data_IF_270232565902
#
_entry.id   IF_270232565902
#
_cell.length_a   1.000
_cell.length_b   1.000
_cell.length_c   1.000
_cell.angle_alpha   90.00
_cell.angle_beta   90.00
_cell.angle_gamma   90.00
#
_symmetry.space_group_name_H-M   'P 1'
#
loop_
_entity.id
_entity.type
_entity.pdbx_description
1 polymer ?
#
# COMPACT_ATOMS: atom_id res chain seq x y z
N UNK A 1 -33.13 13.64 -0.62
CA UNK A 1 -32.67 12.83 -1.12
C UNK A 1 -31.93 11.74 -1.16
N UNK A 2 -32.61 10.44 -1.22
CA UNK A 2 -31.85 9.08 -0.97
C UNK A 2 -30.50 8.86 -1.09
N UNK A 3 -29.65 7.99 -0.36
CA UNK A 3 -28.05 7.83 -0.74
C UNK A 3 -27.73 7.72 -2.40
N UNK A 4 -28.30 7.35 -2.79
CA UNK A 4 -28.83 6.68 -4.32
C UNK A 4 -28.93 8.05 -5.06
N UNK A 5 -30.34 8.71 -4.88
CA UNK A 5 -30.44 10.25 -5.59
C UNK A 5 -28.88 11.28 -5.19
N UNK A 6 -28.15 10.69 -4.57
CA UNK A 6 -26.95 11.84 -3.93
C UNK A 6 -26.06 11.71 -4.85
N UNK A 7 -25.52 10.18 -5.03
CA UNK A 7 -24.44 9.68 -5.80
C UNK A 7 -24.87 10.35 -7.05
N UNK A 8 -26.02 9.91 -7.75
CA UNK A 8 -26.55 10.03 -8.72
C UNK A 8 -26.49 11.96 -9.16
N UNK A 9 -26.82 12.59 -8.07
CA UNK A 9 -26.50 14.13 -8.42
C UNK A 9 -25.32 14.24 -8.20
N UNK A 10 -24.38 13.90 -7.28
CA UNK A 10 -23.21 14.06 -7.54
C UNK A 10 -22.72 14.12 -9.31
N UNK A 11 -22.63 12.56 -9.50
CA UNK A 11 -21.89 12.25 -10.73
C UNK A 11 -22.46 13.65 -11.90
N UNK A 12 -23.42 13.87 -11.60
CA UNK A 12 -24.24 14.22 -13.13
C UNK A 12 -23.97 16.11 -12.64
N UNK A 13 -23.65 16.52 -11.77
CA UNK A 13 -22.79 17.81 -11.24
C UNK A 13 -21.85 18.02 -11.75
N UNK A 14 -20.86 16.56 -11.12
CA UNK A 14 -19.26 16.58 -11.66
C UNK A 14 -19.22 16.39 -13.36
N UNK A 15 -20.52 15.76 -13.95
CA UNK A 15 -20.27 15.68 -15.49
C UNK A 15 -20.51 17.26 -16.14
N UNK A 16 -21.37 18.07 -15.52
CA UNK A 16 -21.77 19.30 -16.12
C UNK A 16 -20.51 20.81 -15.97
N UNK A 17 -20.07 20.13 -14.70
CA UNK A 17 -19.37 21.13 -14.20
C UNK A 17 -17.88 21.22 -14.22
N UNK A 18 -17.01 19.61 -14.53
CA UNK A 18 -15.68 19.09 -14.22
C UNK A 18 -15.07 19.54 -15.69
N UNK A 19 -13.68 20.06 -15.83
CA UNK A 19 -13.05 20.32 -16.97
C UNK A 19 -12.37 18.94 -17.36
N UNK A 20 -13.62 18.01 -18.28
CA UNK A 20 -13.19 16.77 -18.49
C UNK A 20 -14.61 15.86 -19.26
N UNK A 21 -14.44 15.04 -19.64
CA UNK A 21 -14.83 13.92 -19.53
C UNK A 21 -15.48 13.35 -18.24
N UNK A 22 -16.52 12.51 -18.33
CA UNK A 22 -16.56 12.10 -16.74
C UNK A 22 -17.31 10.77 -17.11
N UNK A 23 -16.61 9.82 -16.27
CA UNK A 23 -17.38 8.51 -16.12
C UNK A 23 -18.83 8.39 -15.78
N UNK A 24 -19.27 7.19 -16.15
CA UNK A 24 -20.85 7.00 -15.60
C UNK A 24 -20.76 5.73 -15.06
N UNK A 25 -22.13 5.80 -13.81
CA UNK A 25 -22.15 5.27 -12.67
C UNK A 25 -22.51 4.06 -12.99
N UNK A 26 -22.04 2.75 -12.75
CA UNK A 26 -22.13 1.41 -13.37
C UNK A 26 -23.79 0.83 -12.54
N UNK A 27 -25.01 0.72 -13.17
CA UNK A 27 -25.65 0.64 -12.31
C UNK A 27 -26.15 -1.04 -12.55
N UNK A 28 -24.97 -1.91 -12.13
CA UNK A 28 -25.27 -3.24 -12.48
C UNK A 28 -24.76 -3.61 -10.63
N UNK A 29 -25.54 -4.63 -10.07
CA UNK A 29 -25.29 -5.15 -8.84
C UNK A 29 -24.03 -5.52 -8.69
N UNK A 30 -23.32 -5.03 -7.49
CA UNK A 30 -22.00 -5.76 -6.82
C UNK A 30 -21.91 -6.70 -5.61
N UNK A 31 -23.85 -7.09 -5.97
CA UNK A 31 -23.88 -8.42 -4.71
C UNK A 31 -22.92 -9.57 -4.52
N UNK A 32 -22.70 -10.02 -5.83
CA UNK A 32 -21.57 -11.22 -6.02
C UNK A 32 -20.58 -11.39 -4.99
N UNK A 33 -20.39 -10.18 -4.76
CA UNK A 33 -18.97 -10.22 -4.33
C UNK A 33 -18.85 -9.64 -2.99
N UNK A 34 -20.01 -9.20 -2.33
CA UNK A 34 -20.09 -9.28 -0.70
C UNK A 34 -19.74 -10.40 0.03
N UNK A 35 -19.98 -11.50 -0.45
CA UNK A 35 -19.49 -12.80 0.39
C UNK A 35 -17.70 -12.67 0.35
N UNK A 36 -17.14 -12.35 -0.25
CA UNK A 36 -15.68 -12.00 -0.27
C UNK A 36 -15.33 -10.76 0.64
N UNK A 37 -16.05 -9.59 0.28
CA UNK A 37 -15.33 -8.68 1.00
C UNK A 37 -15.98 -8.85 2.76
N UNK A 38 -16.98 -9.53 3.31
CA UNK A 38 -17.15 -9.68 4.47
C UNK A 38 -16.18 -10.63 4.85
N UNK A 39 -15.38 -11.50 4.31
CA UNK A 39 -14.79 -12.60 4.37
C UNK A 39 -13.48 -11.48 5.06
N UNK A 40 -12.84 -11.06 3.71
CA UNK A 40 -11.38 -10.17 3.97
C UNK A 40 -11.46 -9.51 4.89
N UNK A 41 -12.72 -8.75 5.47
CA UNK A 41 -13.13 -8.14 6.82
C UNK A 41 -13.32 -8.41 7.92
N UNK A 42 -13.60 -9.57 8.02
CA UNK A 42 -13.95 -10.66 9.01
C UNK A 42 -15.00 -9.93 9.91
N UNK A 43 -16.26 -9.35 8.92
CA UNK A 43 -17.48 -8.94 9.84
C UNK A 43 -18.27 -8.31 8.47
N UNK A 44 -19.27 -7.98 9.26
CA UNK A 44 -20.58 -7.59 7.96
C UNK A 44 -20.10 -6.25 7.23
N UNK A 45 -20.59 -6.23 6.60
CA UNK A 45 -20.34 -4.96 5.54
C UNK A 45 -21.68 -3.92 5.71
N UNK A 46 -20.91 -2.33 5.83
CA UNK A 46 -22.07 -1.74 6.59
C UNK A 46 -23.59 -1.81 5.80
N UNK A 47 -24.72 -1.49 6.31
CA UNK A 47 -25.75 -1.67 5.71
C UNK A 47 -25.80 -0.38 4.38
N UNK A 48 -25.43 0.96 4.93
CA UNK A 48 -25.26 1.60 3.79
C UNK A 48 -24.37 1.37 2.47
N UNK A 49 -23.35 0.61 2.92
CA UNK A 49 -22.34 -0.16 1.78
C UNK A 49 -23.38 -0.68 1.02
N UNK A 50 -24.03 -1.48 1.80
CA UNK A 50 -24.94 -2.81 0.78
C UNK A 50 -26.21 -2.34 0.03
N UNK A 51 -26.72 -1.17 0.74
CA UNK A 51 -27.90 -0.70 -0.01
C UNK A 51 -27.34 0.45 -1.03
N UNK A 52 -25.91 1.22 -1.30
CA UNK A 52 -25.60 1.89 -2.60
C UNK A 52 -25.03 0.26 -3.38
N UNK A 53 -24.39 -0.14 -3.12
CA UNK A 53 -23.51 -1.12 -4.06
C UNK A 53 -24.71 -2.24 -4.87
N UNK A 54 -25.96 -2.84 -4.17
CA UNK A 54 -26.68 -3.75 -4.64
C UNK A 54 -27.31 -2.98 -6.37
N UNK A 55 -26.74 -1.17 -6.37
CA UNK A 55 -27.43 -0.73 -7.87
C UNK A 55 -26.36 -0.21 -8.14
N UNK A 56 -25.48 0.14 -7.44
CA UNK A 56 -24.39 0.62 -8.27
C UNK A 56 -22.66 0.18 -7.58
N UNK A 57 -22.67 -0.50 -9.08
CA UNK A 57 -20.82 -1.28 -9.05
C UNK A 57 -19.69 -0.42 -9.40
N UNK A 58 -19.55 0.72 -8.34
CA UNK A 58 -18.27 1.82 -9.26
C UNK A 58 -18.72 2.31 -10.43
N UNK A 59 -17.87 2.62 -11.18
CA UNK A 59 -18.59 3.62 -12.29
C UNK A 59 -17.90 2.89 -14.28
N UNK A 60 -18.19 3.25 -15.17
CA UNK A 60 -17.62 2.34 -16.10
C UNK A 60 -17.37 4.01 -17.26
N UNK A 61 -16.31 3.42 -17.75
CA UNK A 61 -15.55 4.89 -18.52
C UNK A 61 -14.11 4.31 -18.16
N UNK A 62 -13.19 5.24 -19.39
CA UNK A 62 -11.54 5.49 -18.90
C UNK A 62 -11.65 6.98 -18.78
N UNK A 63 -12.48 7.97 -18.36
CA UNK A 63 -12.33 9.36 -18.39
C UNK A 63 -11.97 9.91 -17.06
N UNK A 64 -12.23 10.61 -16.53
CA UNK A 64 -12.24 10.92 -14.94
C UNK A 64 -13.41 10.95 -14.33
N UNK A 65 -13.22 10.29 -12.72
CA UNK A 65 -13.86 9.58 -11.91
C UNK A 65 -15.37 10.48 -11.22
N UNK A 66 -16.18 9.73 -11.43
CA UNK A 66 -17.61 10.71 -10.52
C UNK A 66 -18.00 11.46 -10.01
N UNK A 67 -16.87 11.48 -8.77
CA UNK A 67 -16.44 12.63 -7.82
C UNK A 67 -15.39 13.39 -8.12
N UNK A 68 -16.06 14.47 -8.25
CA UNK A 68 -14.94 15.54 -9.04
C UNK A 68 -13.80 14.57 -9.35
N UNK A 69 -13.50 13.77 -10.54
CA UNK A 69 -12.49 13.31 -11.13
C UNK A 69 -11.94 11.85 -9.94
N UNK A 70 -12.23 12.09 -9.17
CA UNK A 70 -12.18 10.40 -8.24
C UNK A 70 -12.96 9.57 -8.55
N UNK A 71 -12.37 7.96 -9.11
CA UNK A 71 -12.93 6.48 -9.48
C UNK A 71 -13.84 5.99 -8.15
N UNK A 72 -15.01 6.24 -8.59
CA UNK A 72 -15.96 5.21 -7.86
C UNK A 72 -16.20 3.83 -7.74
N UNK A 73 -14.90 3.34 -7.18
CA UNK A 73 -14.50 2.02 -6.83
C UNK A 73 -15.73 0.70 -7.10
N UNK A 74 -15.74 -0.22 -7.97
CA UNK A 74 -16.29 -1.14 -8.39
C UNK A 74 -15.69 -1.99 -6.80
N UNK A 75 -16.72 -3.20 -6.73
CA UNK A 75 -16.66 -4.12 -5.52
C UNK A 75 -15.34 -5.21 -6.08
N UNK A 76 -15.16 -5.37 -6.90
CA UNK A 76 -13.77 -6.06 -7.28
C UNK A 76 -12.45 -4.94 -7.27
N UNK A 77 -12.55 -3.89 -7.36
CA UNK A 77 -11.46 -3.29 -7.44
C UNK A 77 -11.15 -2.99 -5.36
N UNK A 78 -12.46 -3.23 -4.92
CA UNK A 78 -12.61 -2.76 -3.21
C UNK A 78 -11.26 -4.12 -3.06
N UNK A 79 -12.00 -5.22 -3.23
CA UNK A 79 -11.59 -6.64 -3.11
C UNK A 79 -9.86 -6.37 -2.84
N UNK A 80 -9.62 -6.15 -4.28
CA UNK A 80 -8.01 -5.75 -5.02
C UNK A 80 -7.16 -5.31 -3.56
N UNK A 81 -7.54 -4.10 -3.70
CA UNK A 81 -6.84 -3.09 -2.75
C UNK A 81 -6.92 -3.26 -0.79
N UNK A 82 -8.25 -4.16 -0.70
CA UNK A 82 -7.86 -5.18 0.50
C UNK A 82 -7.58 -5.80 1.16
N UNK A 83 -7.20 -6.96 -0.09
CA UNK A 83 -6.13 -7.85 -0.51
C UNK A 83 -4.59 -7.92 -0.11
N UNK A 84 -4.38 -6.54 -0.78
CA UNK A 84 -3.36 -5.56 -0.77
C UNK A 84 -3.03 -5.51 1.04
N UNK A 85 -3.85 -4.46 1.39
CA UNK A 85 -3.69 -4.12 2.58
C UNK A 85 -3.52 -5.41 3.68
N UNK A 86 -4.09 -6.53 3.37
CA UNK A 86 -3.91 -8.13 4.50
C UNK A 86 -2.69 -8.80 3.82
N UNK A 87 -2.10 -8.47 2.80
CA UNK A 87 -0.72 -9.04 2.20
C UNK A 87 0.36 -8.13 2.85
N UNK A 88 0.06 -6.88 3.81
CA UNK A 88 0.90 -6.22 4.52
C UNK A 88 0.73 -6.53 5.82
N UNK A 89 0.19 -7.52 6.37
CA UNK A 89 0.21 -8.10 7.67
C UNK A 89 0.67 -9.00 7.90
N UNK A 90 1.78 -9.12 8.63
CA UNK A 90 2.87 -9.78 8.96
C UNK A 90 2.18 -11.32 10.23
N UNK A 91 2.57 -12.33 9.98
CA UNK A 91 1.81 -13.62 11.11
C UNK A 91 2.28 -12.93 12.68
N UNK A 92 1.45 -13.43 13.35
CA UNK A 92 2.14 -13.18 14.80
C UNK A 92 2.81 -14.16 15.46
N UNK A 93 2.74 -15.22 14.49
CA UNK A 93 3.60 -16.29 15.08
C UNK A 93 4.65 -16.43 13.55
N UNK A 94 6.25 -15.92 13.71
CA UNK A 94 6.69 -16.52 12.40
C UNK A 94 7.54 -18.08 12.26
N UNK A 95 7.37 -18.41 11.38
CA UNK A 95 8.04 -19.86 11.12
C UNK A 95 8.76 -20.15 10.00
N UNK A 96 9.79 -20.63 9.78
CA UNK A 96 10.09 -21.15 8.64
C UNK A 96 9.90 -22.60 8.32
N UNK A 97 8.76 -23.33 7.69
CA UNK A 97 8.24 -24.46 7.85
C UNK A 97 9.49 -25.65 7.05
N UNK A 98 9.72 -25.20 5.51
CA UNK A 98 10.95 -25.99 5.18
C UNK A 98 11.77 -25.25 4.99
N UNK A 99 13.12 -25.49 6.23
CA UNK A 99 14.11 -25.15 6.66
C UNK A 99 15.46 -25.69 5.87
N UNK A 100 15.43 -26.91 5.09
CA UNK A 100 15.90 -27.41 4.07
C UNK A 100 16.29 -26.77 2.73
N UNK A 101 14.91 -26.20 1.94
CA UNK A 101 14.41 -25.61 1.45
C UNK A 101 15.26 -24.28 0.92
N UNK A 102 14.62 -23.67 2.42
CA UNK A 102 15.23 -22.22 2.45
C UNK A 102 16.49 -22.19 2.62
N UNK A 103 17.24 -23.11 3.25
CA UNK A 103 18.55 -22.51 3.31
C UNK A 103 19.39 -23.02 2.36
N UNK A 104 19.04 -24.22 1.39
CA UNK A 104 19.51 -24.02 -0.40
C UNK A 104 19.46 -23.19 -1.10
N UNK A 105 18.35 -22.10 -1.12
CA UNK A 105 18.21 -21.10 -2.29
C UNK A 105 18.98 -19.73 -0.92
N UNK A 106 19.21 -19.71 -0.03
CA UNK A 106 19.75 -18.62 0.90
C UNK A 106 21.68 -19.08 0.51
N UNK A 107 21.79 -20.12 0.66
CA UNK A 107 23.07 -20.52 0.17
C UNK A 107 23.76 -20.52 -1.45
N UNK A 108 22.81 -20.51 -1.79
CA UNK A 108 22.81 -20.13 -3.55
C UNK A 108 23.19 -18.54 -3.99
N UNK A 109 21.59 -17.89 -3.50
CA UNK A 109 22.05 -16.51 -3.26
C UNK A 109 22.97 -15.64 -2.75
N UNK A 110 23.84 -16.35 -1.36
CA UNK A 110 25.13 -15.91 -0.88
C UNK A 110 26.00 -16.13 -1.79
N UNK A 111 26.42 -17.50 -2.90
CA UNK A 111 27.13 -17.99 -3.43
C UNK A 111 27.71 -16.87 -4.64
N UNK A 112 26.44 -16.34 -5.15
CA UNK A 112 26.35 -15.47 -6.14
C UNK A 112 26.94 -14.11 -6.18
N UNK A 113 26.51 -14.20 -4.57
CA UNK A 113 27.21 -12.34 -4.63
C UNK A 113 28.40 -12.40 -3.39
N UNK A 114 29.15 -13.67 -3.13
CA UNK A 114 30.23 -14.17 -2.91
C UNK A 114 31.04 -13.85 -3.95
N UNK A 115 30.71 -14.36 -5.17
CA UNK A 115 31.56 -14.82 -6.63
C UNK A 115 31.70 -13.43 -7.02
N UNK A 116 30.72 -11.98 -6.44
CA UNK A 116 30.93 -10.74 -7.36
C UNK A 116 31.98 -9.87 -6.67
N UNK A 117 32.52 -10.46 -5.62
CA UNK A 117 33.37 -9.38 -4.83
C UNK A 117 34.72 -9.72 -5.33
N UNK A 118 35.25 -8.96 -6.01
CA UNK A 118 36.68 -8.88 -6.83
C UNK A 118 37.68 -9.69 -6.15
N UNK A 119 38.24 -10.91 -6.21
CA UNK A 119 39.34 -11.13 -5.13
C UNK A 119 40.84 -10.51 -5.78
N UNK A 120 41.24 -9.92 -5.15
CA UNK A 120 42.16 -9.00 -5.48
C UNK A 120 43.32 -9.84 -4.98
N UNK A 121 43.58 -11.10 -5.62
CA UNK A 121 45.09 -11.55 -5.89
C UNK A 121 46.12 -10.68 -7.15
N UNK A 122 46.98 -9.93 -6.40
CA UNK A 122 47.76 -9.64 -6.94
C UNK A 122 48.21 -8.20 -7.76
N UNK A 123 48.10 -6.74 -7.26
CA UNK A 123 48.83 -5.47 -7.87
C UNK A 123 49.09 -5.15 -6.67
N UNK A 124 50.37 -5.00 -6.43
CA UNK A 124 50.70 -4.00 -5.46
C UNK A 124 51.25 -4.56 -3.54
N UNK A 125 51.90 -4.34 -3.31
CA UNK A 125 52.62 -5.16 -1.95
C UNK A 125 51.89 -4.77 -0.55
N UNK A 126 50.66 -4.58 -0.80
CA UNK A 126 49.65 -4.66 0.65
C UNK A 126 48.19 -4.80 -0.14
N UNK A 127 48.01 -6.39 0.14
CA UNK A 127 46.60 -6.68 -1.01
C UNK A 127 45.80 -6.13 0.77
N UNK A 128 44.81 -5.31 0.91
CA UNK A 128 43.94 -4.99 1.95
C UNK A 128 42.98 -6.40 2.07
N UNK A 129 42.99 -6.85 3.39
CA UNK A 129 41.89 -7.86 3.38
C UNK A 129 40.69 -7.12 4.04
N UNK A 130 39.01 -7.52 3.21
CA UNK A 130 38.31 -7.39 3.91
C UNK A 130 37.59 -8.38 4.90
N UNK A 131 37.11 -7.63 6.05
CA UNK A 131 36.25 -8.33 6.97
C UNK A 131 34.81 -8.87 6.66
N UNK A 132 34.08 -8.21 6.28
CA UNK A 132 32.60 -8.49 5.90
C UNK A 132 32.61 -7.69 4.54
N UNK A 133 31.07 -8.66 4.28
CA UNK A 133 30.05 -7.84 2.89
C UNK A 133 28.86 -8.25 3.27
N UNK A 134 27.97 -6.92 3.15
CA UNK A 134 26.39 -6.69 3.37
C UNK A 134 25.63 -6.63 2.09
N UNK A 135 25.01 -7.47 1.70
CA UNK A 135 23.72 -6.88 0.71
C UNK A 135 22.59 -7.65 0.98
N UNK A 136 21.32 -6.85 0.63
CA UNK A 136 20.17 -7.34 0.57
C UNK A 136 19.84 -7.78 -0.92
N UNK A 137 18.13 -8.84 -0.67
CA UNK A 137 17.62 -9.16 -1.74
C UNK A 137 16.23 -9.25 -0.95
N UNK A 138 15.23 -9.05 -2.26
CA UNK A 138 13.71 -9.33 -1.98
C UNK A 138 13.30 -9.56 -3.08
N UNK A 139 11.81 -9.81 -3.23
CA UNK A 139 11.22 -10.49 -4.28
C UNK A 139 11.34 -9.06 -5.69
N UNK A 140 11.85 -9.21 -6.84
CA UNK A 140 12.08 -7.95 -7.74
C UNK A 140 13.44 -7.38 -7.55
N UNK A 141 14.06 -7.48 -6.26
CA UNK A 141 15.19 -6.28 -6.08
C UNK A 141 15.97 -6.81 -5.44
N UNK A 142 17.60 -6.29 -5.58
CA UNK A 142 18.80 -6.68 -5.11
C UNK A 142 19.38 -5.77 -5.05
N UNK A 143 20.24 -5.30 -3.85
CA UNK A 143 21.04 -4.74 -3.60
C UNK A 143 22.50 -4.39 -4.03
N UNK A 144 23.31 -3.64 -4.14
CA UNK A 144 24.96 -3.61 -4.27
C UNK A 144 25.33 -4.09 -2.92
N UNK A 145 26.54 -5.20 -3.18
CA UNK A 145 27.37 -5.79 -2.49
C UNK A 145 28.66 -4.64 -1.48
N UNK A 146 28.17 -4.32 -0.32
CA UNK A 146 29.38 -3.09 0.63
C UNK A 146 29.84 -3.88 1.26
N UNK A 147 31.26 -4.11 0.46
CA UNK A 147 32.19 -4.83 1.56
C UNK A 147 33.48 -3.73 2.14
N UNK A 148 33.15 -4.11 3.29
CA UNK A 148 34.00 -3.41 4.96
C UNK A 148 35.53 -4.60 4.66
N UNK A 149 36.72 -3.31 4.61
CA UNK A 149 38.11 -3.52 4.59
C UNK A 149 38.47 -3.53 6.42
N UNK A 150 39.70 -3.99 6.66
CA UNK A 150 40.79 -4.04 7.71
C UNK A 150 41.06 -2.12 8.07
N UNK A 151 41.05 -2.15 7.56
CA UNK A 151 40.76 -0.36 7.55
C UNK A 151 40.08 0.68 8.03
N UNK A 152 38.87 -0.21 8.03
CA UNK A 152 37.26 0.41 7.58
C UNK A 152 36.95 1.32 6.96
N UNK A 153 37.58 1.03 5.48
CA UNK A 153 37.29 1.37 4.27
C UNK A 153 35.98 0.37 3.78
N UNK A 154 34.52 1.15 2.96
CA UNK A 154 33.57 0.32 2.51
C UNK A 154 33.83 0.66 1.37
N UNK A 155 33.66 -0.36 0.26
CA UNK A 155 33.66 0.08 -1.07
C UNK A 155 32.21 -0.95 -1.83
N UNK A 156 31.62 -0.52 -2.81
CA UNK A 156 30.29 -1.11 -2.73
C UNK A 156 30.77 -1.84 -4.38
N UNK A 157 30.32 -3.19 -4.53
CA UNK A 157 30.47 -3.71 -5.69
C UNK A 157 28.99 -3.76 -6.04
N UNK A 158 29.05 -3.82 -7.32
CA UNK A 158 27.81 -4.56 -8.42
C UNK A 158 27.77 -5.76 -7.84
N UNK A 159 26.13 -6.76 -7.78
CA UNK A 159 25.84 -7.93 -8.78
C UNK A 159 26.96 -8.18 -10.71
N UNK A 160 27.50 -9.27 -10.46
CA UNK A 160 27.75 -9.56 -11.36
C UNK A 160 26.47 -10.03 -12.48
N UNK A 161 26.48 -9.05 -13.57
CA UNK A 161 25.23 -9.25 -14.22
C UNK A 161 24.44 -9.96 -15.00
N UNK A 162 25.62 -11.28 -15.08
CA UNK A 162 25.26 -13.06 -15.24
C UNK A 162 24.34 -13.41 -13.92
N UNK A 163 24.32 -12.83 -13.24
CA UNK A 163 23.52 -13.40 -11.85
C UNK A 163 22.44 -12.64 -12.17
N UNK A 164 22.15 -11.69 -12.28
CA UNK A 164 20.81 -11.05 -11.93
C UNK A 164 19.27 -11.85 -11.89
N UNK A 165 19.39 -12.24 -13.01
CA UNK A 165 18.02 -13.01 -13.33
C UNK A 165 17.88 -14.37 -12.26
N UNK A 166 18.93 -15.26 -11.86
CA UNK A 166 18.83 -15.79 -11.10
C UNK A 166 18.70 -15.18 -9.85
N UNK A 167 19.07 -14.32 -9.07
CA UNK A 167 18.77 -13.55 -8.05
C UNK A 167 17.49 -13.24 -8.27
N UNK A 168 17.29 -12.70 -9.34
CA UNK A 168 15.22 -12.94 -8.85
C UNK A 168 14.57 -14.08 -8.86
N UNK A 169 14.73 -15.00 -9.71
CA UNK A 169 14.02 -16.41 -9.74
C UNK A 169 14.50 -16.74 -8.14
N UNK A 170 15.32 -16.70 -7.51
CA UNK A 170 15.98 -17.19 -6.19
C UNK A 170 14.94 -16.75 -5.33
N UNK A 171 15.22 -14.96 -5.32
CA UNK A 171 14.30 -14.16 -4.48
C UNK A 171 12.79 -14.68 -4.35
N UNK A 172 12.30 -14.56 -5.84
CA UNK A 172 10.74 -15.48 -6.04
C UNK A 172 10.75 -16.00 -5.30
N UNK A 173 11.23 -17.36 -5.70
CA UNK A 173 11.58 -18.42 -4.91
C UNK A 173 10.87 -18.83 -3.58
N UNK A 174 12.38 -18.26 -2.49
CA UNK A 174 12.18 -18.07 -1.33
C UNK A 174 10.98 -17.37 -0.26
N UNK A 175 10.86 -15.98 -1.16
CA UNK A 175 9.91 -15.62 -0.94
C UNK A 175 8.45 -16.14 -0.90
N UNK A 176 8.32 -16.91 -2.01
CA UNK A 176 7.12 -17.73 -2.00
C UNK A 176 6.99 -18.82 -1.18
N UNK A 177 8.04 -19.45 -1.02
CA UNK A 177 8.09 -20.52 0.12
C UNK A 177 7.75 -19.86 1.81
N UNK A 178 7.94 -18.84 1.64
CA UNK A 178 7.95 -18.20 3.43
C UNK A 178 7.12 -17.44 3.51
N UNK A 179 6.18 -17.01 2.49
CA UNK A 179 5.31 -15.83 2.88
C UNK A 179 4.18 -15.98 3.73
N UNK A 180 3.61 -17.06 3.53
CA UNK A 180 2.23 -17.92 4.68
C UNK A 180 2.67 -17.63 6.01
N UNK A 181 3.94 -18.36 5.86
CA UNK A 181 4.00 -18.41 7.84
C UNK A 181 5.21 -17.30 8.14
N UNK A 182 5.99 -16.38 7.33
CA UNK A 182 6.90 -15.82 7.83
C UNK A 182 6.66 -13.87 7.02
N UNK A 183 6.40 -14.15 5.90
CA UNK A 183 5.97 -12.63 5.23
C UNK A 183 7.10 -11.69 5.29
N UNK A 184 8.22 -11.95 5.43
CA UNK A 184 9.13 -10.52 5.41
C UNK A 184 9.02 -10.18 4.23
N UNK A 185 10.10 -9.02 4.37
CA UNK A 185 9.55 -7.48 3.23
C UNK A 185 11.41 -7.77 2.37
N UNK A 186 12.28 -8.05 3.72
CA UNK A 186 13.72 -8.39 2.66
C UNK A 186 14.49 -9.32 3.73
N UNK A 187 15.67 -9.85 2.96
CA UNK A 187 16.61 -10.52 3.57
C UNK A 187 17.92 -9.65 3.58
N UNK A 188 18.25 -9.50 4.58
CA UNK A 188 19.69 -8.82 4.86
C UNK A 188 20.93 -10.08 5.41
N UNK A 189 21.78 -9.88 4.11
CA UNK A 189 23.17 -11.09 4.27
C UNK A 189 23.99 -10.25 5.07
N UNK A 190 24.72 -10.87 5.76
CA UNK A 190 26.20 -10.23 6.20
C UNK A 190 27.42 -11.66 6.16
N UNK A 191 27.76 -11.75 5.46
CA UNK A 191 29.17 -12.61 4.29
C UNK A 191 30.20 -12.47 4.79
N UNK A 192 31.08 -13.64 5.45
CA UNK A 192 32.59 -13.38 5.25
C UNK A 192 33.18 -13.95 4.49
N UNK A 193 34.77 -13.94 4.65
CA UNK A 193 35.66 -14.25 3.84
C UNK A 193 35.89 -15.54 3.35
N UNK A 194 35.19 -16.51 4.46
CA UNK A 194 35.52 -18.31 4.08
C UNK A 194 34.01 -18.45 3.93
N UNK A 195 33.42 -17.50 3.35
CA UNK A 195 31.95 -17.92 2.81
C UNK A 195 30.79 -18.23 3.44
N UNK A 196 31.30 -17.98 5.19
CA UNK A 196 30.12 -17.83 5.95
C UNK A 196 29.06 -17.45 5.93
N UNK A 197 27.77 -16.87 6.22
CA UNK A 197 27.29 -15.87 6.51
C UNK A 197 25.99 -16.01 7.27
N UNK A 198 25.25 -14.83 7.72
CA UNK A 198 23.96 -14.85 8.31
C UNK A 198 23.37 -13.75 7.71
N UNK A 199 22.27 -14.65 7.48
CA UNK A 199 20.87 -13.77 6.90
C UNK A 199 19.79 -13.37 8.40
N UNK A 200 19.43 -12.09 7.97
CA UNK A 200 18.49 -11.64 8.85
C UNK A 200 17.08 -11.17 7.93
N UNK A 201 15.81 -11.51 8.35
CA UNK A 201 14.51 -11.38 7.88
C UNK A 201 14.04 -10.10 7.93
N UNK A 202 13.78 -8.82 7.70
CA UNK A 202 13.51 -7.69 7.90
C UNK A 202 12.04 -7.68 7.59
N UNK A 203 11.25 -6.44 8.38
CA UNK A 203 10.18 -5.84 7.64
C UNK A 203 10.02 -4.75 7.62
N UNK A 204 9.36 -4.00 6.42
CA UNK A 204 9.28 -2.48 6.59
C UNK A 204 8.56 -2.04 7.40
N UNK A 205 8.71 -0.86 8.10
CA UNK A 205 7.50 -0.97 9.22
C UNK A 205 6.93 0.38 9.30
N UNK A 206 6.40 0.54 7.81
CA UNK A 206 5.81 2.42 7.39
C UNK A 206 5.42 3.25 8.97
N UNK A 207 4.94 2.74 9.84
CA UNK A 207 4.82 3.75 10.87
C UNK A 207 5.77 4.02 11.57
N UNK A 208 6.94 3.48 11.53
CA UNK A 208 8.00 3.77 12.10
C UNK A 208 8.97 4.87 11.49
N UNK A 209 8.97 4.70 9.82
CA UNK A 209 9.62 5.36 8.88
C UNK A 209 8.64 6.67 8.12
N UNK A 210 7.45 7.19 8.98
CA UNK A 210 6.55 8.03 8.38
C UNK A 210 5.57 8.34 9.75
N UNK A 211 4.94 9.25 10.01
CA UNK A 211 4.78 10.32 11.08
C UNK A 211 3.39 10.38 10.90
N UNK A 212 2.31 9.53 10.73
CA UNK A 212 1.02 9.13 10.20
C UNK A 212 0.43 10.13 11.45
N UNK A 213 -0.45 10.87 11.13
CA UNK A 213 -1.06 11.60 12.39
C UNK A 213 -2.74 11.86 11.82
N UNK A 214 -4.01 12.08 12.57
CA UNK A 214 -4.99 11.77 12.12
C UNK A 214 -5.35 13.29 12.67
N UNK A 215 -6.52 13.74 11.89
CA UNK A 215 -7.48 15.08 12.46
C UNK A 215 -9.02 14.85 12.28
N UNK A 216 -9.58 15.04 13.72
CA UNK A 216 -9.37 14.88 14.79
C UNK A 216 -8.56 13.95 15.16
N UNK A 217 -7.55 14.54 16.07
CA UNK A 217 -6.48 13.78 16.77
C UNK A 217 -7.37 12.38 17.60
N UNK A 218 -6.99 11.11 17.17
CA UNK A 218 -7.60 9.70 18.22
C UNK A 218 -8.59 9.17 17.35
N UNK A 219 -8.79 9.84 16.38
CA UNK A 219 -10.37 9.48 15.41
C UNK A 219 -9.78 8.15 14.44
N UNK A 220 -8.75 8.10 13.70
CA UNK A 220 -7.63 7.11 12.96
C UNK A 220 -6.59 6.59 13.37
N UNK A 221 -6.50 5.36 13.01
CA UNK A 221 -5.25 4.43 13.30
C UNK A 221 -4.38 5.17 12.66
N UNK A 222 -3.28 5.36 13.54
CA UNK A 222 -2.40 5.34 12.46
C UNK A 222 -0.87 4.64 11.91
N UNK A 223 -1.53 4.51 10.64
CA UNK A 223 -1.07 3.63 9.48
C UNK A 223 -1.12 3.45 8.26
N UNK A 224 0.00 3.06 7.81
CA UNK A 224 -0.06 3.32 6.17
C UNK A 224 -1.12 2.88 5.44
N UNK A 225 -1.52 0.96 5.68
CA UNK A 225 -2.42 1.13 5.34
C UNK A 225 -3.77 0.08 5.95
N UNK A 226 -4.86 0.00 6.20
CA UNK A 226 -5.59 -0.73 7.25
C UNK A 226 -6.77 -1.73 6.00
N UNK A 227 -6.57 -3.16 6.32
CA UNK A 227 -7.56 -4.01 5.69
C UNK A 227 -9.12 -3.78 6.20
N UNK A 228 -9.26 -3.13 7.15
CA UNK A 228 -10.96 -2.33 7.68
C UNK A 228 -11.17 -1.20 7.25
N UNK A 229 -10.30 -0.67 6.09
CA UNK A 229 -10.57 1.16 5.86
C UNK A 229 -11.41 0.06 4.13
N UNK A 230 -12.11 0.57 3.81
CA UNK A 230 -13.09 0.04 2.89
C UNK A 230 -12.58 1.48 1.91
N UNK A 231 -12.43 0.90 1.07
CA UNK A 231 -11.50 2.35 -0.01
C UNK A 231 -13.31 2.80 -1.05
N UNK A 232 -13.65 3.85 -1.21
CA UNK A 232 -14.92 3.81 -2.29
C UNK A 232 -14.29 4.61 -3.22
N UNK A 233 -13.80 5.96 -3.17
CA UNK A 233 -13.03 6.78 -4.22
C UNK A 233 -11.66 6.46 -4.31
N UNK A 234 -11.20 6.62 -5.16
CA UNK A 234 -9.74 6.86 -5.76
C UNK A 234 -9.50 7.85 -6.25
N UNK A 235 -8.35 8.24 -6.21
CA UNK A 235 -7.62 9.89 -6.91
C UNK A 235 -7.08 9.33 -8.10
N UNK A 236 -6.70 8.00 -8.46
CA UNK A 236 -5.97 6.93 -9.70
C UNK A 236 -4.46 7.32 -9.31
N UNK A 237 -4.18 7.98 -8.29
CA UNK A 237 -2.95 8.53 -8.01
C UNK A 237 -2.28 7.18 -6.63
N UNK A 238 -3.34 6.74 -5.99
CA UNK A 238 -3.00 6.14 -4.70
C UNK A 238 -3.61 6.44 -3.17
N UNK A 239 -4.48 7.75 -3.39
CA UNK A 239 -5.32 8.31 -2.51
C UNK A 239 -6.74 7.76 -2.06
N UNK A 240 -7.16 7.60 -1.23
CA UNK A 240 -8.87 6.92 -1.29
C UNK A 240 -9.56 8.09 -0.22
N UNK A 241 -10.17 8.00 -0.56
CA UNK A 241 -11.67 8.51 0.46
C UNK A 241 -12.49 7.47 0.65
N UNK A 242 -12.82 6.51 1.80
CA UNK A 242 -13.59 5.52 2.29
C UNK A 242 -14.10 5.23 3.67
N UNK A 243 -14.56 4.20 3.97
CA UNK A 243 -15.37 4.28 5.36
C UNK A 243 -14.30 3.41 5.79
N UNK A 244 -14.03 3.96 7.75
CA UNK A 244 -13.48 3.11 8.22
C UNK A 244 -14.27 2.46 9.38
N UNK A 245 -13.62 1.06 9.35
CA UNK A 245 -14.45 0.03 10.39
C UNK A 245 -13.77 -0.04 11.50
N UNK A 246 -12.73 0.28 11.47
CA UNK A 246 -11.54 -0.07 13.05
C UNK A 246 -11.02 1.16 13.37
N UNK A 247 -11.82 2.24 13.36
CA UNK A 247 -11.23 3.78 14.10
C UNK A 247 -10.12 3.53 15.70
N UNK A 248 -9.63 5.17 15.50
CA UNK A 248 -8.72 4.73 16.55
C UNK A 248 -10.00 4.64 18.01
N UNK A 249 -9.65 4.97 19.55
CA UNK A 249 -10.08 5.13 20.58
C UNK A 249 -11.35 6.68 20.52
N UNK A 250 -11.22 7.69 20.11
CA UNK A 250 -12.00 8.41 19.66
C UNK A 250 -12.96 8.54 18.28
N UNK A 251 -12.65 7.93 17.61
CA UNK A 251 -13.17 7.66 16.65
C UNK A 251 -14.65 6.94 17.01
N UNK A 252 -15.30 7.10 15.29
CA UNK A 252 -16.65 6.02 14.73
C UNK A 252 -16.32 5.57 14.18
N UNK A 253 -17.25 4.05 14.47
CA UNK A 253 -16.87 3.08 13.21
C UNK A 253 -18.02 3.33 12.58
N UNK A 254 -17.24 3.31 11.28
CA UNK A 254 -18.63 3.37 9.59
C UNK A 254 -18.29 5.17 9.17
N UNK A 255 -17.14 5.78 10.19
CA UNK A 255 -16.54 7.33 9.97
C UNK A 255 -15.71 7.43 8.10
N UNK A 256 -15.75 8.18 7.55
CA UNK A 256 -15.27 8.69 6.35
C UNK A 256 -14.15 9.20 6.44
N UNK A 257 -13.37 8.75 6.06
CA UNK A 257 -11.83 9.03 6.03
C UNK A 257 -11.14 9.36 4.81
N UNK A 258 -10.33 10.46 4.65
CA UNK A 258 -9.02 10.48 3.72
C UNK A 258 -7.74 9.47 4.28
N UNK A 259 -7.16 8.83 3.31
CA UNK A 259 -6.33 7.76 3.35
C UNK A 259 -5.45 7.29 2.24
N UNK A 260 -4.36 7.14 2.27
CA UNK A 260 -3.28 6.45 1.07
C UNK A 260 -2.20 6.58 1.19
N UNK A 261 -1.21 6.75 -0.16
CA UNK A 261 0.03 6.38 -0.22
C UNK A 261 0.99 7.53 0.04
N UNK A 262 -0.20 8.75 0.13
CA UNK A 262 0.35 10.28 0.15
C UNK A 262 -0.69 11.01 1.33
N UNK A 263 -1.39 10.09 1.90
CA UNK A 263 -1.95 11.20 2.75
C UNK A 263 -1.54 10.57 4.37
N UNK A 264 -0.18 11.72 4.93
CA UNK A 264 0.55 11.43 6.51
C UNK A 264 -0.60 11.58 7.07
N UNK A 265 -0.96 12.65 7.06
CA UNK A 265 -2.18 13.31 7.72
C UNK A 265 -3.42 13.43 7.70
N UNK A 266 -3.80 11.81 8.14
CA UNK A 266 -5.15 11.21 7.68
C UNK A 266 -6.37 12.71 8.57
N UNK A 267 -7.48 12.39 7.67
CA UNK A 267 -9.03 13.36 8.21
C UNK A 267 -10.19 12.47 8.29
N UNK A 268 -10.58 12.72 9.53
CA UNK A 268 -12.20 12.42 9.06
C UNK A 268 -12.95 13.26 8.29
N UNK A 269 -13.90 12.81 7.73
CA UNK A 269 -14.66 13.82 6.42
C UNK A 269 -15.71 14.29 6.98
N UNK A 270 -16.69 13.10 7.78
CA UNK A 270 -17.93 12.46 8.40
C UNK A 270 -18.00 11.77 9.30
N UNK A 271 -18.72 11.73 9.81
CA UNK A 271 -19.32 10.60 10.66
C UNK A 271 -19.53 9.33 10.49
N UNK A 272 -20.18 9.30 8.95
CA UNK A 272 -20.81 8.68 8.42
C UNK A 272 -20.88 8.28 6.84
N UNK A 273 -21.51 7.73 6.10
CA UNK A 273 -21.24 7.74 4.21
C UNK A 273 -22.16 8.51 3.93
N UNK A 274 -23.04 8.74 4.67
CA UNK A 274 -24.72 9.77 4.59
C UNK A 274 -24.79 11.49 4.47
N UNK A 275 -23.68 11.70 5.76
CA UNK A 275 -23.14 12.90 6.02
C UNK A 275 -22.04 13.35 5.11
N UNK A 276 -21.41 12.22 5.09
CA UNK A 276 -20.02 12.67 3.68
C UNK A 276 -21.42 12.88 2.55
N UNK A 277 -21.90 12.52 1.89
CA UNK A 277 -22.53 12.71 0.55
C UNK A 277 -23.51 14.00 0.76
N UNK A 278 -23.86 14.26 1.91
CA UNK A 278 -24.85 15.97 2.35
C UNK A 278 -23.66 16.89 2.53
N UNK A 279 -22.89 16.92 3.03
CA UNK A 279 -21.39 17.85 3.39
C UNK A 279 -21.17 17.98 1.62
N UNK A 280 -20.33 16.86 1.03
CA UNK A 280 -20.70 17.07 -0.08
C UNK A 280 -21.50 18.02 -1.10
N UNK A 281 -22.84 18.02 -1.10
CA UNK A 281 -23.63 18.14 -2.06
C UNK A 281 -23.76 19.90 -1.50
N UNK A 282 -23.60 20.05 -0.25
CA UNK A 282 -23.95 21.43 0.11
C UNK A 282 -22.38 22.25 0.20
N UNK A 283 -21.20 21.84 0.24
CA UNK A 283 -20.03 22.58 -0.20
C UNK A 283 -20.23 22.48 -1.56
N UNK A 284 -20.17 21.48 -2.68
CA UNK A 284 -19.90 21.69 -3.97
C UNK A 284 -20.99 22.58 -4.51
N UNK A 285 -22.29 23.09 -3.97
CA UNK A 285 -23.11 23.72 -4.47
C UNK A 285 -22.61 25.32 -3.83
N UNK A 286 -21.82 25.27 -2.84
CA UNK A 286 -21.83 27.04 -2.17
C UNK A 286 -20.50 27.09 -2.83
N UNK A 287 -19.32 26.94 -3.10
CA UNK A 287 -18.29 26.58 -3.56
C UNK A 287 -18.08 26.03 -4.93
N UNK A 288 -18.32 26.03 -6.02
CA UNK A 288 -18.34 25.05 -7.44
C UNK A 288 -17.39 25.49 -8.38
N UNK A 289 -16.28 26.20 -8.37
CA UNK A 289 -15.13 26.61 -8.64
C UNK A 289 -13.91 25.19 -7.58
N UNK A 290 -14.37 25.04 -6.87
CA UNK A 290 -13.34 24.47 -6.07
C UNK A 290 -14.05 22.80 -6.22
N UNK A 291 -14.93 22.52 -7.08
CA UNK A 291 -15.03 20.99 -6.99
C UNK A 291 -15.30 20.94 -8.46
N UNK A 292 -14.35 21.88 -9.61
CA UNK A 292 -14.46 22.21 -11.11
C UNK A 292 -13.37 21.30 -11.61
N UNK A 293 -12.02 20.64 -10.69
CA UNK A 293 -10.93 20.06 -11.32
C UNK A 293 -10.56 19.49 -9.96
N UNK A 294 -9.71 17.86 -10.59
CA UNK A 294 -8.99 17.11 -9.90
C UNK A 294 -8.42 17.84 -8.78
N UNK A 295 -7.52 18.50 -8.91
CA UNK A 295 -6.07 18.73 -7.93
C UNK A 295 -6.22 18.93 -6.47
N UNK A 296 -7.40 18.93 -5.67
CA UNK A 296 -7.52 19.56 -4.54
C UNK A 296 -8.56 19.10 -4.08
N UNK A 297 -9.19 17.94 -3.86
CA UNK A 297 -10.44 17.36 -3.85
C UNK A 297 -10.32 16.99 -2.24
N UNK A 298 -9.16 16.36 -1.98
CA UNK A 298 -8.63 16.08 -0.30
C UNK A 298 -8.35 17.14 0.19
N UNK A 299 -7.51 18.51 -0.18
CA UNK A 299 -7.26 19.60 0.60
C UNK A 299 -8.71 19.99 0.71
N UNK A 300 -10.04 20.49 -0.13
CA UNK A 300 -11.19 21.07 0.18
C UNK A 300 -11.72 20.39 1.38
N UNK A 301 -11.54 19.44 1.35
CA UNK A 301 -12.24 18.00 2.61
C UNK A 301 -11.31 18.68 4.00
N UNK A 302 -10.23 18.53 3.57
CA UNK A 302 -9.65 19.31 4.69
C UNK A 302 -9.74 20.06 5.47
N UNK A 303 -9.37 21.26 4.57
CA UNK A 303 -10.06 22.58 4.87
C UNK A 303 -11.65 22.95 5.30
N UNK A 304 -12.53 22.26 4.97
CA UNK A 304 -13.76 22.13 5.69
C UNK A 304 -13.85 21.50 6.90
N UNK A 305 -13.15 20.47 7.30
CA UNK A 305 -12.92 20.03 8.21
C UNK A 305 -11.80 20.39 9.29
N UNK A 306 -10.82 22.09 9.46
CA UNK A 306 -10.29 22.41 9.82
C UNK A 306 -9.40 21.57 10.28
N UNK A 307 -8.60 20.67 9.27
CA UNK A 307 -7.42 20.23 8.95
C UNK A 307 -6.23 20.09 8.02
N UNK A 308 -5.51 20.79 8.29
CA UNK A 308 -4.50 21.53 7.87
C UNK A 308 -3.10 20.70 7.82
#
# INVERSE_FOLDING_TARGET
>A
MNTLEKIEHIANWTSENYNGEVNKINHESGETDFAQLQEILNEKLPKTFTDIYKYFNGEIGNNSGILFGHEFLSTKKIISKLEFAIGLLKPIERKIIDLNKSEKILNEISNLFFKSIPNKKKFGFISKKWTKAIFSCAQGTYSQVSVEYDNGEIVRYSLKEEYSDKIFDLGDEIYQLEKKDYNWDSLEFKLTPDGKYSVERKDYIWEEEVDFTSCPEGKIKKKYYHYKWIPIFHDYSGNFIGIDLDPDKKGKKGQVIIFGSEEENMVVVADNFEEFLDLTIKEMNKNPKEFASENHIHDVYRRINNCT
#
